data_IF_686042197382
#
_entry.id   IF_686042197382
#
_cell.length_a   1.000
_cell.length_b   1.000
_cell.length_c   1.000
_cell.angle_alpha   90.00
_cell.angle_beta   90.00
_cell.angle_gamma   90.00
#
_symmetry.space_group_name_H-M   'P 1'
#
loop_
_entity.id
_entity.type
_entity.pdbx_description
1 polymer ?
#
# COMPACT_ATOMS: atom_id res chain seq x y z
N UNK A 1 -1.42 26.66 -10.37
CA UNK A 1 -1.38 25.24 -9.71
C UNK A 1 -0.82 25.22 -8.64
N UNK A 2 -0.99 26.10 -7.55
CA UNK A 2 -0.31 25.67 -6.26
C UNK A 2 0.55 24.24 -6.21
N UNK A 3 1.54 24.17 -5.85
CA UNK A 3 2.81 23.19 -5.25
C UNK A 3 2.06 22.79 -3.99
N UNK A 4 0.91 21.94 -3.84
CA UNK A 4 0.28 20.96 -2.47
C UNK A 4 1.41 20.60 -1.96
N UNK A 5 1.88 21.48 -0.73
CA UNK A 5 2.74 21.01 0.19
C UNK A 5 1.80 19.57 0.92
N UNK A 6 2.82 18.32 -0.01
CA UNK A 6 2.12 16.90 0.76
C UNK A 6 3.13 16.76 2.44
N UNK A 7 2.14 17.19 3.06
CA UNK A 7 2.29 16.31 4.57
C UNK A 7 2.19 15.52 4.85
N UNK A 8 3.60 14.39 5.05
CA UNK A 8 3.70 13.54 5.36
C UNK A 8 3.79 12.97 6.60
N UNK A 9 2.35 12.96 7.32
CA UNK A 9 2.28 12.77 8.72
C UNK A 9 2.23 10.79 9.03
N UNK A 10 3.33 10.28 8.63
CA UNK A 10 3.37 8.61 9.00
C UNK A 10 4.73 8.30 10.06
N UNK A 11 4.31 7.55 10.72
CA UNK A 11 5.21 6.98 11.95
C UNK A 11 6.80 6.95 11.17
N UNK A 12 6.97 6.75 9.90
CA UNK A 12 8.58 6.25 9.49
C UNK A 12 8.81 7.48 8.13
N UNK A 13 7.72 8.48 8.31
CA UNK A 13 7.98 9.15 6.78
C UNK A 13 9.00 9.87 6.63
N UNK A 14 9.96 11.06 7.36
CA UNK A 14 11.25 11.61 7.66
C UNK A 14 12.12 10.46 7.29
N UNK A 15 12.56 9.48 8.48
CA UNK A 15 13.62 8.44 8.08
C UNK A 15 13.27 7.67 6.76
N UNK A 16 12.24 7.36 6.28
CA UNK A 16 11.94 6.64 5.04
C UNK A 16 12.42 7.74 4.17
N UNK A 17 12.21 9.29 3.76
CA UNK A 17 12.42 9.85 2.96
C UNK A 17 13.88 10.21 2.77
N UNK A 18 14.92 10.34 3.66
CA UNK A 18 16.06 10.38 4.00
C UNK A 18 16.96 9.29 3.51
N UNK A 19 16.34 8.00 3.37
CA UNK A 19 16.72 6.59 3.15
C UNK A 19 16.65 7.12 1.53
N UNK A 20 15.59 7.14 1.38
CA UNK A 20 15.29 7.31 -0.21
C UNK A 20 15.96 8.47 -1.02
N UNK A 21 16.46 9.51 -0.54
CA UNK A 21 16.86 10.54 -1.19
C UNK A 21 18.11 10.01 -1.20
N UNK A 22 18.96 9.06 -0.15
CA UNK A 22 20.13 9.18 -0.14
C UNK A 22 20.53 7.88 -1.50
N UNK A 23 19.40 6.71 -1.09
CA UNK A 23 19.82 5.99 -1.90
C UNK A 23 19.51 6.55 -3.58
N UNK A 24 18.51 7.18 -3.65
CA UNK A 24 18.30 7.84 -5.19
C UNK A 24 19.59 8.77 -5.33
N UNK A 25 20.10 9.27 -4.52
CA UNK A 25 21.68 10.16 -5.20
C UNK A 25 22.51 9.07 -5.64
N UNK A 26 22.72 7.97 -5.34
CA UNK A 26 23.71 6.85 -5.74
C UNK A 26 23.40 5.98 -6.69
N UNK A 27 22.09 6.19 -7.48
CA UNK A 27 21.70 5.64 -8.46
C UNK A 27 22.38 5.57 -9.58
N UNK A 28 22.62 4.80 -10.22
CA UNK A 28 23.44 4.75 -11.48
C UNK A 28 22.45 5.94 -12.42
N UNK A 29 23.26 6.24 -13.54
CA UNK A 29 22.49 7.43 -14.22
C UNK A 29 21.54 6.99 -15.27
N UNK A 30 21.72 5.63 -15.94
CA UNK A 30 20.93 4.74 -16.62
C UNK A 30 19.93 4.48 -15.81
N UNK A 31 19.29 3.80 -14.63
CA UNK A 31 18.23 3.83 -13.57
C UNK A 31 17.36 5.08 -13.90
N UNK A 32 15.76 4.55 -14.76
CA UNK A 32 15.21 5.60 -15.29
C UNK A 32 13.59 5.50 -13.62
N UNK A 33 12.98 6.57 -13.42
CA UNK A 33 11.36 5.75 -12.89
C UNK A 33 10.49 4.85 -13.47
N UNK A 34 10.73 4.59 -14.84
CA UNK A 34 10.09 3.44 -15.18
C UNK A 34 10.23 1.96 -15.01
N UNK A 35 11.83 2.38 -14.53
CA UNK A 35 12.72 0.91 -14.34
C UNK A 35 12.28 0.40 -13.23
N UNK A 36 11.90 1.25 -12.14
CA UNK A 36 11.88 1.08 -10.77
C UNK A 36 10.08 0.76 -10.55
N UNK A 37 9.17 1.58 -11.02
CA UNK A 37 8.02 1.34 -11.59
C UNK A 37 7.60 -0.30 -12.22
N UNK A 38 8.67 -0.65 -13.11
CA UNK A 38 8.90 -2.34 -13.39
C UNK A 38 9.08 -2.99 -12.35
N UNK A 39 9.94 -2.86 -11.86
CA UNK A 39 10.51 -3.41 -10.64
C UNK A 39 9.79 -3.57 -9.28
N UNK A 40 9.08 -2.67 -8.94
CA UNK A 40 7.70 -2.58 -8.21
C UNK A 40 6.83 -3.43 -8.40
N UNK A 41 6.41 -3.73 -10.14
CA UNK A 41 5.42 -4.64 -10.23
C UNK A 41 5.92 -5.71 -10.44
N UNK A 42 6.72 -5.97 -10.97
CA UNK A 42 7.06 -7.20 -10.57
C UNK A 42 7.75 -7.86 -9.53
N UNK A 43 8.15 -7.17 -8.89
CA UNK A 43 8.22 -7.54 -7.03
C UNK A 43 6.60 -7.85 -6.39
N UNK A 44 5.77 -6.85 -6.98
CA UNK A 44 4.08 -7.51 -6.44
C UNK A 44 3.90 -8.75 -6.63
N UNK A 45 3.95 -9.06 -7.99
CA UNK A 45 3.66 -10.29 -8.97
C UNK A 45 4.39 -11.14 -7.74
N UNK A 46 5.47 -11.13 -7.71
CA UNK A 46 6.62 -12.36 -7.32
C UNK A 46 6.45 -12.67 -5.81
N UNK A 47 5.82 -11.53 -4.98
CA UNK A 47 5.04 -11.47 -3.76
C UNK A 47 3.98 -12.33 -3.27
N UNK A 48 2.96 -11.98 -4.28
CA UNK A 48 1.51 -12.92 -4.70
C UNK A 48 2.10 -14.45 -4.88
N UNK A 49 2.95 -14.26 -5.92
CA UNK A 49 2.98 -15.43 -6.18
C UNK A 49 4.24 -16.81 -5.14
N UNK A 50 4.94 -15.72 -4.56
CA UNK A 50 5.68 -16.57 -3.15
C UNK A 50 4.31 -16.74 -1.62
N UNK A 51 3.44 -16.06 -2.25
CA UNK A 51 2.25 -16.25 -1.00
C UNK A 51 1.61 -17.43 -0.97
N UNK A 52 1.11 -17.29 -2.50
CA UNK A 52 0.84 -18.97 -2.86
C UNK A 52 1.48 -20.31 -3.15
N UNK A 53 2.42 -19.91 -3.10
CA UNK A 53 3.56 -21.08 -3.16
C UNK A 53 3.81 -21.48 -1.19
N UNK A 54 3.76 -20.86 -0.41
CA UNK A 54 3.68 -21.08 1.02
C UNK A 54 2.41 -22.57 1.18
N UNK A 55 1.52 -22.96 0.24
CA UNK A 55 0.80 -23.89 0.42
C UNK A 55 2.31 -25.39 0.25
N UNK A 56 2.97 -24.62 -0.50
CA UNK A 56 4.53 -26.34 -1.04
C UNK A 56 4.70 -26.09 0.56
N UNK A 57 5.66 -24.78 0.85
CA UNK A 57 6.63 -24.75 1.64
C UNK A 57 6.31 -23.52 2.40
N UNK A 58 6.19 -23.38 3.45
CA UNK A 58 6.27 -22.14 4.90
C UNK A 58 7.31 -21.29 4.68
N UNK A 59 8.31 -21.76 3.61
CA UNK A 59 9.73 -21.24 3.43
C UNK A 59 9.32 -19.72 2.85
N UNK A 60 8.39 -20.04 2.14
CA UNK A 60 8.03 -19.30 0.76
C UNK A 60 7.93 -17.89 1.33
N UNK A 61 7.47 -17.24 2.40
CA UNK A 61 7.41 -16.37 3.17
C UNK A 61 8.53 -15.49 3.67
N UNK A 62 9.84 -16.30 3.76
CA UNK A 62 10.85 -15.50 3.30
C UNK A 62 11.03 -14.91 1.91
N UNK A 63 10.61 -16.17 0.85
CA UNK A 63 10.95 -14.73 -0.47
C UNK A 63 9.31 -14.09 -1.05
N UNK A 64 8.29 -14.05 -0.04
CA UNK A 64 7.26 -13.06 -0.07
C UNK A 64 7.90 -11.52 0.78
N UNK A 65 8.41 -11.80 2.16
CA UNK A 65 9.50 -10.45 2.56
C UNK A 65 10.18 -9.82 1.81
N UNK A 66 11.10 -10.80 1.14
CA UNK A 66 11.95 -10.18 -0.10
C UNK A 66 11.67 -9.46 -0.77
N UNK A 67 10.32 -9.81 -1.65
CA UNK A 67 9.36 -9.56 -2.61
C UNK A 67 9.19 -8.16 -2.43
N UNK A 68 8.45 -8.04 -1.15
CA UNK A 68 7.62 -7.13 -0.22
C UNK A 68 8.97 -5.70 0.07
N UNK A 69 10.19 -6.25 0.02
CA UNK A 69 10.99 -5.55 0.04
C UNK A 69 11.50 -4.73 -0.74
N UNK A 70 11.45 -5.57 -2.07
CA UNK A 70 11.94 -4.83 -3.41
C UNK A 70 10.57 -3.80 -4.02
N UNK A 71 9.39 -4.82 -3.97
CA UNK A 71 8.50 -3.73 -4.44
C UNK A 71 8.29 -2.27 -3.51
N UNK A 72 8.42 -1.94 -2.72
CA UNK A 72 8.66 -1.06 -1.83
C UNK A 72 9.72 -0.53 -2.12
N UNK A 73 10.63 -0.89 -2.38
CA UNK A 73 11.94 -0.16 -2.99
C UNK A 73 11.57 0.46 -4.53
N UNK A 74 11.09 0.06 -5.62
CA UNK A 74 10.52 -0.17 -6.79
C UNK A 74 9.90 1.00 -6.51
N UNK A 75 8.95 0.58 -5.91
CA UNK A 75 7.35 1.72 -5.40
C UNK A 75 7.46 2.77 -5.03
N UNK A 76 8.54 3.02 -3.74
CA UNK A 76 9.04 4.25 -3.12
C UNK A 76 9.75 5.38 -3.71
N UNK A 77 11.09 4.76 -4.34
CA UNK A 77 11.97 5.25 -4.71
C UNK A 77 11.97 5.81 -6.18
N UNK A 78 10.76 5.66 -7.08
CA UNK A 78 10.47 6.17 -8.37
C UNK A 78 10.27 7.64 -8.58
N UNK A 79 9.62 7.98 -7.63
CA UNK A 79 9.19 8.96 -7.74
C UNK A 79 9.68 9.87 -6.88
N UNK A 80 10.64 9.43 -5.87
CA UNK A 80 12.35 10.25 -5.18
C UNK A 80 12.90 10.24 -6.25
N UNK A 81 13.35 9.50 -6.90
CA UNK A 81 14.49 9.50 -8.14
C UNK A 81 13.84 10.30 -8.95
N UNK A 82 12.92 10.64 -9.52
CA UNK A 82 12.03 11.47 -10.12
C UNK A 82 12.43 12.58 -10.08
N UNK A 83 12.35 12.95 -8.83
CA UNK A 83 11.96 14.71 -7.66
C UNK A 83 14.07 14.55 -7.76
N UNK A 84 14.84 13.70 -7.28
CA UNK A 84 16.01 14.37 -7.05
C UNK A 84 17.01 14.65 -8.56
N UNK A 85 16.48 14.31 -9.67
CA UNK A 85 16.51 14.20 -10.59
C UNK A 85 16.22 15.08 -11.61
N UNK A 86 14.96 16.18 -10.98
CA UNK A 86 14.44 17.12 -11.91
C UNK A 86 13.51 16.60 -13.06
N UNK A 87 13.56 15.43 -13.29
CA UNK A 87 12.67 14.80 -14.53
C UNK A 87 10.77 14.33 -13.78
N UNK A 88 10.73 15.12 -13.04
CA UNK A 88 9.47 14.71 -12.70
C UNK A 88 8.42 14.75 -14.00
N UNK A 89 7.37 14.34 -13.95
CA UNK A 89 5.84 13.69 -14.53
C UNK A 89 4.57 13.73 -13.80
N UNK A 90 4.11 15.04 -13.52
CA UNK A 90 3.04 14.92 -12.57
C UNK A 90 1.76 14.62 -12.60
N UNK A 91 1.40 14.28 -13.70
CA UNK A 91 0.25 13.63 -14.69
C UNK A 91 0.28 11.90 -14.58
N UNK A 92 1.30 12.42 -15.57
CA UNK A 92 2.15 10.27 -15.69
C UNK A 92 2.32 9.91 -14.73
N UNK A 93 3.28 10.52 -13.94
CA UNK A 93 3.84 9.85 -12.63
C UNK A 93 2.34 9.40 -11.90
N UNK A 94 1.44 10.15 -11.61
CA UNK A 94 0.36 10.26 -10.85
C UNK A 94 -0.59 9.19 -11.55
N UNK A 95 -0.97 9.32 -12.68
CA UNK A 95 -1.90 8.04 -13.03
C UNK A 95 -1.18 6.91 -13.16
N UNK A 96 -0.21 6.42 -13.40
CA UNK A 96 0.95 5.09 -13.13
C UNK A 96 0.98 4.69 -11.83
N UNK A 97 1.52 5.79 -10.77
CA UNK A 97 1.59 5.27 -9.30
C UNK A 97 0.46 4.52 -9.09
N UNK A 98 -0.80 5.23 -9.10
CA UNK A 98 -2.08 4.92 -8.72
C UNK A 98 -2.79 3.55 -9.20
N UNK A 99 -2.40 3.37 -10.89
CA UNK A 99 -2.73 1.97 -11.16
C UNK A 99 -1.91 0.63 -11.05
N UNK A 100 -0.58 1.04 -10.42
CA UNK A 100 0.44 -0.13 -10.53
C UNK A 100 0.00 -0.41 -8.62
N UNK A 101 -0.48 0.44 -7.99
CA UNK A 101 -0.55 0.24 -6.59
C UNK A 101 -1.93 0.00 -6.46
N UNK A 102 -2.56 -0.24 -6.93
CA UNK A 102 -3.95 -0.76 -7.05
C UNK A 102 -4.07 -1.93 -7.57
N UNK A 103 -2.97 -2.39 -8.68
CA UNK A 103 -2.96 -3.28 -9.30
C UNK A 103 -1.63 -4.24 -8.48
N UNK A 104 -1.01 -3.78 -7.78
CA UNK A 104 0.04 -4.53 -6.60
C UNK A 104 -0.98 -5.43 -5.44
N UNK A 105 -1.43 -4.07 -5.00
CA UNK A 105 -2.59 -4.69 -3.54
C UNK A 105 -3.18 -5.84 -4.16
N UNK A 106 -3.92 -5.61 -5.07
CA UNK A 106 -4.64 -6.57 -5.57
C UNK A 106 -4.11 -8.30 -5.76
N UNK A 107 -2.79 -7.90 -6.65
CA UNK A 107 -2.11 -9.36 -6.59
C UNK A 107 -1.59 -10.27 -5.52
N UNK A 108 -0.94 -9.33 -4.63
CA UNK A 108 -0.44 -9.26 -3.43
C UNK A 108 -1.54 -9.92 -2.15
N UNK A 109 -2.63 -9.63 -2.42
CA UNK A 109 -3.73 -9.33 -1.37
C UNK A 109 -4.38 -11.09 -2.01
N UNK A 110 -4.76 -11.49 -3.39
CA UNK A 110 -5.39 -12.40 -3.50
C UNK A 110 -3.82 -13.56 -3.37
N UNK A 111 -2.73 -13.55 -3.55
CA UNK A 111 -1.75 -14.23 -3.08
C UNK A 111 -1.67 -14.54 -1.41
N UNK A 112 -2.23 -13.62 -0.58
CA UNK A 112 -2.36 -13.42 0.70
C UNK A 112 -3.60 -14.74 0.85
N UNK A 113 -4.23 -14.68 0.32
CA UNK A 113 -5.91 -15.41 0.14
C UNK A 113 -5.61 -16.71 -0.15
N UNK A 114 -4.85 -16.97 -1.23
CA UNK A 114 -4.83 -18.52 -1.78
C UNK A 114 -3.29 -18.83 -0.94
N UNK A 115 -3.10 -18.53 0.25
CA UNK A 115 -1.39 -18.97 1.37
C UNK A 115 -2.80 -19.37 2.83
N UNK A 116 -2.07 -20.83 3.15
CA UNK A 116 -3.14 -21.55 4.02
C UNK A 116 -3.27 -20.87 5.62
N UNK A 117 -2.58 -19.49 5.35
CA UNK A 117 -2.62 -18.65 6.50
C UNK A 117 -3.64 -17.63 6.98
N UNK A 118 -4.83 -17.15 5.41
CA UNK A 118 -5.24 -16.70 5.67
C UNK A 118 -6.74 -16.70 4.89
N UNK A 119 -8.02 -16.68 5.35
CA UNK A 119 -9.25 -16.95 4.29
C UNK A 119 -9.30 -15.85 3.14
N UNK A 120 -9.47 -16.44 2.05
CA UNK A 120 -9.52 -15.87 0.91
C UNK A 120 -10.31 -14.92 1.10
N UNK A 121 -11.55 -15.07 1.61
CA UNK A 121 -12.68 -13.95 1.33
C UNK A 121 -12.15 -12.73 2.46
N UNK A 122 -11.43 -12.70 4.04
CA UNK A 122 -10.61 -11.78 4.80
C UNK A 122 -9.87 -11.28 3.73
N UNK A 123 -8.66 -11.62 2.93
CA UNK A 123 -7.60 -11.38 2.50
C UNK A 123 -8.48 -10.75 1.07
N UNK A 124 -9.66 -10.92 0.24
CA UNK A 124 -9.86 -9.83 -0.57
C UNK A 124 -11.08 -8.65 -0.21
N UNK A 125 -11.72 -9.15 1.07
CA UNK A 125 -12.39 -8.02 2.07
C UNK A 125 -11.22 -6.73 2.56
N UNK A 126 -9.77 -7.45 2.75
CA UNK A 126 -8.94 -6.14 3.15
C UNK A 126 -8.64 -5.46 1.45
N UNK A 127 -8.52 -6.09 0.51
CA UNK A 127 -8.18 -5.31 -0.80
C UNK A 127 -9.61 -4.69 -1.09
N UNK A 128 -10.41 -4.99 -1.19
CA UNK A 128 -11.64 -3.75 -1.36
C UNK A 128 -11.85 -2.93 -0.49
N UNK A 129 -11.58 -3.04 0.40
CA UNK A 129 -11.60 -2.18 1.79
C UNK A 129 -10.52 -0.82 1.34
N UNK A 130 -9.21 -1.48 1.20
CA UNK A 130 -8.08 -0.32 0.97
C UNK A 130 -8.53 -0.05 -0.57
N UNK A 131 -8.95 -0.16 -1.64
CA UNK A 131 -9.35 0.26 -2.97
C UNK A 131 -10.38 1.05 -2.93
N UNK A 132 -11.29 1.14 -2.13
CA UNK A 132 -12.55 1.92 -1.58
C UNK A 132 -11.68 3.06 -0.94
N UNK A 133 -10.96 2.95 0.09
CA UNK A 133 -10.39 4.10 0.81
C UNK A 133 -9.23 4.80 -0.35
N UNK A 134 -8.37 4.22 -1.35
CA UNK A 134 -8.34 4.57 -2.23
C UNK A 134 -8.81 5.52 -3.31
N UNK A 135 -10.02 4.90 -3.67
CA UNK A 135 -10.68 6.05 -4.86
C UNK A 135 -11.59 7.38 -3.87
N UNK A 136 -11.66 6.91 -2.61
CA UNK A 136 -12.38 8.34 -2.16
C UNK A 136 -10.88 9.37 -1.70
N UNK A 137 -9.55 9.12 -1.58
CA UNK A 137 -8.69 9.80 -1.71
C UNK A 137 -8.44 10.44 -3.09
N UNK A 138 -8.74 9.90 -4.17
CA UNK A 138 -8.49 10.10 -5.42
C UNK A 138 -9.98 11.04 -5.97
N UNK A 139 -10.91 11.29 -4.91
CA UNK A 139 -12.15 11.83 -5.11
C UNK A 139 -11.51 12.94 -4.53
N UNK A 140 -11.72 12.99 -3.42
CA UNK A 140 -11.36 14.06 -2.78
C UNK A 140 -9.87 15.31 -3.59
N UNK A 141 -9.01 14.37 -3.97
CA UNK A 141 -7.90 15.31 -4.65
C UNK A 141 -8.46 15.76 -5.78
N UNK A 142 -9.83 15.40 -6.88
CA UNK A 142 -10.26 15.67 -7.52
C UNK A 142 -11.27 16.85 -7.59
N UNK A 143 -12.02 16.43 -6.39
CA UNK A 143 -12.90 17.49 -6.06
C UNK A 143 -12.31 18.88 -5.21
N UNK A 144 -11.16 18.82 -4.37
CA UNK A 144 -11.23 19.42 -3.24
C UNK A 144 -9.71 20.32 -3.87
N UNK A 145 -8.95 19.64 -4.91
CA UNK A 145 -8.15 20.63 -5.41
C UNK A 145 -6.56 20.51 -4.57
N UNK A 146 -6.87 19.97 -3.39
CA UNK A 146 -5.63 20.14 -2.05
C UNK A 146 -5.29 18.23 -2.37
N UNK A 147 -4.59 17.90 -2.39
CA UNK A 147 -4.05 16.55 -1.71
C UNK A 147 -3.57 16.46 -1.06
N UNK A 148 -4.67 16.34 0.51
CA UNK A 148 -4.45 15.82 1.84
C UNK A 148 -4.30 14.58 1.80
N UNK A 149 -2.97 13.98 2.04
CA UNK A 149 -2.60 12.57 2.23
C UNK A 149 -2.89 11.77 3.53
N UNK A 150 -3.27 13.33 4.61
CA UNK A 150 -2.95 12.78 5.69
C UNK A 150 -4.05 13.29 7.01
N UNK A 151 -4.61 11.85 7.20
CA UNK A 151 -5.55 11.78 8.39
C UNK A 151 -5.38 10.53 8.90
N UNK A 152 -4.48 9.70 9.06
CA UNK A 152 -4.32 8.29 9.73
C UNK A 152 -2.80 8.27 9.40
N UNK A 153 -2.11 7.24 10.33
CA UNK A 153 -0.82 7.41 11.01
C UNK A 153 0.13 6.01 10.74
N UNK A 154 -1.15 5.04 9.66
CA UNK A 154 -0.42 3.77 8.68
C UNK A 154 -0.21 4.70 7.34
N UNK A 155 0.77 4.20 6.82
CA UNK A 155 0.87 4.21 5.98
C UNK A 155 1.05 2.89 4.32
N UNK A 156 1.72 3.28 3.27
CA UNK A 156 1.94 1.62 2.70
C UNK A 156 3.26 1.19 3.28
N UNK A 157 4.10 2.07 3.39
CA UNK A 157 5.77 1.35 4.37
C UNK A 157 5.15 0.57 5.57
N UNK A 158 4.18 1.29 6.17
CA UNK A 158 4.34 0.32 7.77
C UNK A 158 3.48 -0.64 7.42
N UNK A 159 2.44 -0.81 6.07
CA UNK A 159 1.76 -2.03 5.67
C UNK A 159 2.49 -2.99 5.51
N UNK A 160 3.20 -2.96 5.01
CA UNK A 160 4.76 -3.84 3.85
C UNK A 160 5.98 -4.23 5.22
N UNK A 161 5.75 -3.59 6.23
CA UNK A 161 6.73 -4.09 7.11
C UNK A 161 5.50 -4.34 8.65
N UNK A 162 4.21 -4.24 8.63
CA UNK A 162 3.35 -5.19 9.19
C UNK A 162 3.57 -6.83 8.51
N UNK A 163 3.27 -7.00 7.26
CA UNK A 163 3.29 -7.96 6.68
C UNK A 163 4.36 -9.13 6.63
N UNK A 164 5.86 -8.18 6.45
CA UNK A 164 7.13 -8.96 6.92
C UNK A 164 7.08 -9.51 8.48
N UNK A 165 6.52 -9.06 9.45
CA UNK A 165 6.68 -8.95 10.79
C UNK A 165 5.55 -10.12 10.65
N UNK A 166 4.79 -10.46 10.27
CA UNK A 166 3.55 -11.59 10.17
C UNK A 166 4.52 -12.27 9.83
N UNK A 167 4.63 -12.41 8.06
CA UNK A 167 5.48 -13.72 8.04
C UNK A 167 6.96 -13.87 8.70
N UNK A 168 7.32 -13.11 9.50
CA UNK A 168 8.32 -13.81 10.30
C UNK A 168 7.73 -14.63 11.80
N UNK A 169 6.31 -13.95 12.34
CA UNK A 169 5.86 -14.88 13.40
C UNK A 169 4.93 -16.12 12.62
N UNK A 170 4.89 -16.20 11.90
CA UNK A 170 3.94 -17.22 11.20
C UNK A 170 5.34 -18.22 10.44
N UNK A 171 6.53 -18.11 10.56
CA UNK A 171 7.58 -19.16 10.18
C UNK A 171 7.94 -19.46 11.41
N UNK A 172 8.02 -18.65 12.43
CA UNK A 172 8.98 -19.00 14.06
C UNK A 172 7.90 -19.98 14.31
N UNK A 173 6.76 -19.98 14.30
CA UNK A 173 5.69 -20.52 15.40
C UNK A 173 4.83 -21.69 14.27
N UNK A 174 5.18 -22.01 13.24
CA UNK A 174 4.86 -22.85 12.19
C UNK A 174 6.05 -23.31 11.56
N UNK A 175 7.04 -23.95 11.76
CA UNK A 175 8.19 -24.12 11.20
C UNK A 175 7.71 -25.62 10.39
N UNK A 176 7.28 -26.71 10.36
CA UNK A 176 6.60 -27.74 10.18
C UNK A 176 5.56 -27.69 8.90
N UNK A 177 4.83 -26.61 8.86
CA UNK A 177 4.18 -26.73 7.76
C UNK A 177 2.61 -26.49 7.77
N UNK A 178 1.96 -25.83 7.65
CA UNK A 178 0.63 -25.70 7.69
C UNK A 178 0.17 -24.36 8.34
N UNK A 179 -0.89 -23.76 8.27
CA UNK A 179 -1.66 -22.60 9.01
C UNK A 179 -2.32 -23.69 10.26
N UNK A 180 -1.67 -23.27 11.55
CA UNK A 180 -2.00 -23.69 12.89
C UNK A 180 -3.14 -23.00 12.82
N UNK A 181 -4.53 -23.97 13.23
CA UNK A 181 -5.75 -23.35 13.73
C UNK A 181 -5.36 -21.56 14.53
N UNK A 182 -4.69 -21.50 15.18
CA UNK A 182 -4.54 -20.45 15.99
C UNK A 182 -3.65 -19.51 15.55
N UNK A 183 -2.81 -19.53 14.15
CA UNK A 183 -2.07 -18.69 13.43
C UNK A 183 -3.67 -18.22 12.41
N UNK A 184 -4.08 -19.11 11.91
CA UNK A 184 -5.71 -18.59 11.48
C UNK A 184 -6.17 -17.93 11.67
N UNK A 185 -6.92 -17.97 13.07
CA UNK A 185 -7.51 -17.08 13.84
C UNK A 185 -7.05 -15.80 14.02
N UNK A 186 -5.39 -15.68 14.43
CA UNK A 186 -4.48 -14.39 14.96
C UNK A 186 -4.78 -13.91 13.38
N UNK A 187 -4.28 -14.34 12.68
CA UNK A 187 -3.94 -13.69 11.31
C UNK A 187 -5.04 -13.37 10.49
N UNK A 188 -6.40 -13.65 10.40
CA UNK A 188 -7.65 -13.23 10.49
C UNK A 188 -7.92 -12.35 11.32
N UNK A 189 -7.91 -12.51 12.57
CA UNK A 189 -8.70 -11.25 13.48
C UNK A 189 -7.96 -9.70 13.46
N UNK A 190 -6.50 -9.93 12.84
CA UNK A 190 -5.76 -8.86 12.50
C UNK A 190 -6.06 -8.29 10.63
N UNK A 191 -6.15 -8.74 10.01
CA UNK A 191 -7.19 -8.77 9.02
C UNK A 191 -8.12 -7.65 9.01
N UNK A 192 -9.36 -8.50 10.15
CA UNK A 192 -10.63 -8.06 10.19
C UNK A 192 -10.54 -6.52 10.65
N UNK A 193 -9.27 -6.41 11.88
CA UNK A 193 -9.52 -5.70 12.68
C UNK A 193 -8.87 -4.61 11.22
N UNK A 194 -8.00 -4.21 10.69
CA UNK A 194 -7.85 -3.06 9.51
C UNK A 194 -8.76 -3.01 8.58
N UNK A 195 -9.28 -4.12 8.42
CA UNK A 195 -10.78 -3.85 7.62
C UNK A 195 -11.81 -3.02 8.60
N UNK A 196 -12.05 -3.22 9.50
CA UNK A 196 -12.97 -2.36 10.20
C UNK A 196 -12.15 -0.37 10.89
N UNK A 197 -11.23 -0.45 10.85
CA UNK A 197 -10.43 0.30 10.50
C UNK A 197 -10.23 1.38 9.72
N UNK A 198 -10.27 0.36 8.61
CA UNK A 198 -10.78 0.97 6.72
C UNK A 198 -12.45 1.68 6.81
N UNK A 199 -12.72 0.73 7.37
CA UNK A 199 -14.05 1.09 6.89
C UNK A 199 -14.71 2.62 7.60
N UNK A 200 -14.17 2.30 9.06
CA UNK A 200 -14.56 3.46 10.00
C UNK A 200 -13.85 4.79 9.08
N UNK A 201 -12.99 4.71 8.92
CA UNK A 201 -11.88 5.85 8.28
C UNK A 201 -12.75 6.56 7.15
N UNK A 202 -12.64 5.13 5.82
CA UNK A 202 -13.98 5.91 4.87
C UNK A 202 -15.22 6.66 5.58
N UNK A 203 -16.02 5.98 6.21
CA UNK A 203 -17.14 6.57 6.47
C UNK A 203 -16.77 8.06 7.26
N UNK A 204 -15.59 7.91 7.90
CA UNK A 204 -16.10 9.16 8.68
C UNK A 204 -15.66 10.49 7.44
N UNK A 205 -14.56 9.86 6.52
CA UNK A 205 -14.56 11.02 5.57
C UNK A 205 -15.70 11.12 4.71
N UNK A 206 -16.38 10.10 4.31
CA UNK A 206 -17.62 10.39 3.69
C UNK A 206 -18.00 11.43 4.24
N UNK A 207 -18.59 10.99 5.44
CA UNK A 207 -19.80 12.11 5.91
C UNK A 207 -18.96 13.50 6.17
N UNK A 208 -17.65 13.73 6.52
CA UNK A 208 -17.00 14.98 6.49
C UNK A 208 -16.96 15.70 5.02
N UNK A 209 -16.78 15.24 3.70
CA UNK A 209 -16.29 15.49 2.80
C UNK A 209 -17.81 15.91 2.23
N UNK A 210 -18.92 15.43 2.34
CA UNK A 210 -20.19 15.61 2.13
C UNK A 210 -20.95 16.59 3.00
N UNK A 211 -20.33 16.89 4.11
CA UNK A 211 -20.82 18.06 5.03
C UNK A 211 -19.81 19.48 4.45
N UNK A 212 -18.75 19.63 4.17
CA UNK A 212 -17.57 20.30 3.41
C UNK A 212 -18.37 20.49 1.92
N UNK A 213 -18.69 20.08 1.25
CA UNK A 213 -18.99 20.25 0.09
C UNK A 213 -20.46 20.84 0.47
N UNK A 214 -21.70 20.50 1.44
CA UNK A 214 -22.67 20.55 1.47
C UNK A 214 -22.98 22.39 1.57
N UNK A 215 -21.34 22.56 2.44
CA UNK A 215 -21.06 24.21 2.91
C UNK A 215 -20.91 25.21 1.91
N UNK A 216 -20.10 24.47 0.90
CA UNK A 216 -19.41 24.93 -0.33
C UNK A 216 -20.65 25.35 -1.21
N UNK A 217 -21.33 24.19 -1.55
CA UNK A 217 -22.54 24.54 -2.42
C UNK A 217 -23.59 23.95 -2.08
N UNK A 218 -24.41 24.87 -1.03
CA UNK A 218 -25.82 25.05 -0.67
C UNK A 218 -26.24 24.70 -1.84
N UNK A 219 -27.65 23.48 -0.75
CA UNK A 219 -28.63 23.72 -2.24
C UNK A 219 -29.33 24.65 -2.52
N UNK A 220 -29.70 25.30 -3.33
CA UNK A 220 -30.49 26.22 -3.49
C UNK A 220 -32.28 25.37 -3.65
N UNK A 221 -32.54 26.37 -2.60
CA UNK A 221 -34.51 26.26 -2.44
C UNK A 221 -35.01 26.33 -4.05
N UNK A 222 -35.69 25.72 -4.51
CA UNK A 222 -36.34 25.92 -6.18
C UNK A 222 -37.40 27.06 -5.25
#
# INVERSE_FOLDING_TARGET
MATGTRDLTFLLAEPERRLLRAIAARLPRRTTSNHLTLLGVLAAVAAGAAYALTALDVRWLWAASGALALNWFGDSLDGTLARVRHAERPRYGYYLDHLVDAFSTAVVGVGIGLSPFVELEVALLLVVAYLALSINVYLETAVFGVFRLAYGRIGPTEARILLIVLNTLLLVSAPQGGGTTPAVLLTNAVFLVLVGAMGITLLARFIANLQQLARLEPLERP
#
